data_IF_560458299935
#
_entry.id   IF_560458299935
#
_cell.length_a   1.000
_cell.length_b   1.000
_cell.length_c   1.000
_cell.angle_alpha   90.00
_cell.angle_beta   90.00
_cell.angle_gamma   90.00
#
_symmetry.space_group_name_H-M   'P 1'
#
loop_
_entity.id
_entity.type
_entity.pdbx_description
1 polymer ?
#
# COMPACT_ATOMS: atom_id res chain seq x y z
N UNK A 1 4.45 -34.30 -43.73
CA UNK A 1 5.82 -32.74 -43.60
C UNK A 1 5.03 -31.67 -43.05
N UNK A 2 5.53 -31.23 -41.72
CA UNK A 2 5.31 -30.14 -40.76
C UNK A 2 4.95 -28.63 -41.66
N UNK A 3 3.56 -28.09 -41.13
CA UNK A 3 4.15 -26.86 -41.47
C UNK A 3 3.37 -25.92 -39.93
N UNK A 4 4.42 -25.98 -38.85
CA UNK A 4 4.01 -24.65 -37.92
C UNK A 4 4.29 -23.39 -37.77
N UNK A 5 3.49 -22.71 -38.25
CA UNK A 5 3.70 -21.43 -37.70
C UNK A 5 2.79 -20.18 -38.01
N UNK A 6 2.18 -20.22 -36.84
CA UNK A 6 1.28 -19.20 -36.23
C UNK A 6 1.36 -19.09 -34.86
N UNK A 7 2.46 -19.08 -34.04
CA UNK A 7 2.80 -17.95 -32.64
C UNK A 7 3.44 -16.92 -33.05
N UNK A 8 2.95 -16.09 -33.65
CA UNK A 8 3.56 -14.42 -33.73
C UNK A 8 3.03 -13.48 -33.13
N UNK A 9 3.44 -13.45 -31.59
CA UNK A 9 2.54 -11.95 -31.39
C UNK A 9 2.82 -11.55 -29.91
N UNK A 10 2.89 -13.03 -28.57
CA UNK A 10 3.33 -12.67 -27.30
C UNK A 10 4.14 -11.79 -27.08
N UNK A 11 4.30 -10.32 -27.38
CA UNK A 11 5.76 -9.62 -26.43
C UNK A 11 6.36 -10.24 -25.93
N UNK A 12 7.76 -10.74 -25.72
CA UNK A 12 8.39 -11.23 -24.35
C UNK A 12 8.99 -10.00 -24.24
N UNK A 13 8.36 -10.06 -23.12
CA UNK A 13 9.08 -8.82 -21.81
C UNK A 13 10.65 -9.11 -21.40
N UNK A 14 10.92 -8.22 -21.63
CA UNK A 14 12.91 -9.14 -21.35
C UNK A 14 12.79 -9.21 -19.80
N UNK A 15 13.22 -10.72 -18.92
CA UNK A 15 13.35 -10.87 -17.82
C UNK A 15 13.84 -9.93 -16.73
N UNK A 16 14.85 -9.22 -17.32
CA UNK A 16 15.20 -7.99 -16.75
C UNK A 16 14.34 -6.52 -16.43
N UNK A 17 13.39 -6.13 -17.46
CA UNK A 17 12.04 -5.38 -17.59
C UNK A 17 11.50 -5.64 -16.20
N UNK A 18 11.02 -6.95 -16.42
CA UNK A 18 10.00 -7.61 -15.25
C UNK A 18 10.94 -7.85 -13.56
N UNK A 19 12.17 -8.14 -13.66
CA UNK A 19 12.80 -7.78 -12.24
C UNK A 19 13.04 -6.14 -11.66
N UNK A 20 12.68 -5.28 -12.20
CA UNK A 20 12.97 -3.98 -12.27
C UNK A 20 11.77 -3.58 -12.20
N UNK A 21 10.33 -3.97 -12.98
CA UNK A 21 9.19 -3.30 -12.16
C UNK A 21 8.54 -3.95 -10.97
N UNK A 22 9.02 -5.04 -10.93
CA UNK A 22 8.77 -6.26 -9.57
C UNK A 22 9.43 -5.18 -8.50
N UNK A 23 10.58 -5.51 -8.56
CA UNK A 23 11.17 -4.63 -7.19
C UNK A 23 10.78 -2.77 -6.83
N UNK A 24 10.46 -2.15 -7.81
CA UNK A 24 9.27 -1.05 -7.90
C UNK A 24 8.16 -1.42 -6.91
N UNK A 25 7.70 -2.10 -7.35
CA UNK A 25 6.44 -2.92 -6.77
C UNK A 25 6.29 -3.65 -5.24
N UNK A 26 7.61 -3.83 -5.12
CA UNK A 26 7.91 -4.50 -3.90
C UNK A 26 8.03 -3.07 -2.88
N UNK A 27 9.03 -2.31 -3.39
CA UNK A 27 9.20 -1.34 -2.82
C UNK A 27 8.41 -0.17 -2.13
N UNK A 28 7.52 0.01 -2.97
CA UNK A 28 6.03 0.81 -2.87
C UNK A 28 5.11 0.62 -1.75
N UNK A 29 4.83 -1.34 -2.34
CA UNK A 29 4.01 -1.74 -1.25
C UNK A 29 4.19 -2.33 -0.27
N UNK A 30 5.87 -2.79 0.04
CA UNK A 30 6.61 -2.78 1.59
C UNK A 30 6.16 -1.50 2.31
N UNK A 31 6.74 -0.39 2.24
CA UNK A 31 6.91 1.04 2.33
C UNK A 31 5.11 1.50 2.98
N UNK A 32 4.14 1.02 2.32
CA UNK A 32 2.74 0.99 2.39
C UNK A 32 2.66 0.65 3.91
N UNK A 33 3.20 -0.98 3.66
CA UNK A 33 2.30 -1.98 4.20
C UNK A 33 3.64 -1.74 6.13
N UNK A 34 4.56 -1.28 5.91
CA UNK A 34 5.12 -0.66 7.16
C UNK A 34 4.65 0.78 7.55
N UNK A 35 4.46 1.71 6.93
CA UNK A 35 3.38 2.76 7.33
C UNK A 35 2.48 2.92 7.79
N UNK A 36 1.44 1.84 7.33
CA UNK A 36 0.14 1.52 7.96
C UNK A 36 0.37 0.59 9.14
N UNK A 37 0.74 -0.40 8.71
CA UNK A 37 0.70 -1.23 9.77
C UNK A 37 1.76 -1.46 11.04
N UNK A 38 3.36 -1.29 10.15
CA UNK A 38 3.99 -1.41 11.17
C UNK A 38 4.04 -0.49 12.60
N UNK A 39 4.02 1.22 11.81
CA UNK A 39 4.50 2.23 12.61
C UNK A 39 2.77 2.65 12.89
N UNK A 40 1.79 2.78 11.98
CA UNK A 40 0.16 2.74 12.28
C UNK A 40 -0.22 1.91 13.63
N UNK A 41 -0.31 0.68 13.56
CA UNK A 41 -0.60 -0.18 14.39
C UNK A 41 0.07 -0.81 15.35
N UNK A 42 1.62 -0.88 15.09
CA UNK A 42 2.47 -1.76 15.95
C UNK A 42 3.85 -1.20 16.73
N UNK A 43 4.23 -0.54 16.22
CA UNK A 43 5.42 0.33 16.31
C UNK A 43 5.08 1.30 16.50
N UNK A 44 4.55 2.29 17.18
CA UNK A 44 4.42 3.96 16.99
C UNK A 44 5.18 5.16 17.33
N UNK A 45 6.65 4.62 16.89
CA UNK A 45 7.74 5.21 16.52
C UNK A 45 7.66 5.77 15.45
N UNK A 46 7.40 7.28 14.85
CA UNK A 46 7.34 8.18 13.54
C UNK A 46 8.86 8.75 13.07
N UNK A 47 9.44 7.62 12.38
CA UNK A 47 10.68 8.08 11.65
C UNK A 47 10.92 9.35 10.62
N UNK A 48 11.56 10.51 10.96
CA UNK A 48 11.14 11.34 10.32
C UNK A 48 11.13 11.37 8.39
N UNK A 49 10.45 11.68 7.70
CA UNK A 49 9.86 11.78 6.14
C UNK A 49 11.16 11.17 4.89
N UNK A 50 12.40 11.45 5.19
CA UNK A 50 13.72 11.10 4.73
C UNK A 50 13.79 9.68 5.46
N UNK A 51 13.91 9.15 6.20
CA UNK A 51 13.73 7.41 6.87
C UNK A 51 12.61 6.84 5.60
N UNK A 52 11.67 7.56 5.19
CA UNK A 52 10.55 6.84 4.30
C UNK A 52 11.09 6.55 3.20
N UNK A 53 11.59 8.16 2.83
CA UNK A 53 12.37 7.59 1.19
C UNK A 53 13.78 6.97 0.98
N UNK A 54 14.55 6.73 2.43
CA UNK A 54 15.74 5.97 2.53
C UNK A 54 15.54 4.30 2.66
N UNK A 55 14.35 4.12 3.45
CA UNK A 55 13.96 3.06 3.52
C UNK A 55 13.37 2.23 2.14
N UNK A 56 12.49 2.91 1.54
CA UNK A 56 11.83 3.06 0.05
C UNK A 56 13.18 2.23 -0.89
N UNK A 57 13.95 3.17 -0.99
CA UNK A 57 15.12 2.97 -1.50
C UNK A 57 16.02 1.96 -1.20
N UNK A 58 16.56 1.23 -0.07
CA UNK A 58 16.83 0.30 0.47
C UNK A 58 16.38 -0.92 -0.02
N UNK A 59 14.51 -1.09 0.65
CA UNK A 59 13.88 -1.92 0.26
C UNK A 59 13.83 -2.18 -1.42
N UNK A 60 13.84 -1.11 -2.33
CA UNK A 60 14.05 -1.33 -3.81
C UNK A 60 15.07 -1.88 -4.31
N UNK A 61 16.47 -1.45 -3.77
CA UNK A 61 18.02 -2.14 -3.86
C UNK A 61 17.83 -3.31 -4.01
N UNK A 62 17.80 -3.66 -2.48
CA UNK A 62 17.95 -5.28 -2.21
C UNK A 62 17.35 -6.05 -2.91
N UNK A 63 15.97 -5.80 -2.83
CA UNK A 63 14.99 -6.73 -4.17
C UNK A 63 15.30 -6.59 -5.10
N UNK A 64 15.87 -5.39 -5.86
CA UNK A 64 16.42 -5.47 -7.26
C UNK A 64 17.61 -6.11 -7.65
N UNK A 65 18.57 -6.08 -6.67
CA UNK A 65 20.14 -7.11 -6.74
C UNK A 65 19.23 -8.37 -6.68
N UNK A 66 18.72 -8.82 -4.97
CA UNK A 66 18.62 -9.47 -4.68
C UNK A 66 17.53 -10.71 -5.80
N UNK A 67 16.42 -10.41 -6.61
CA UNK A 67 15.68 -11.18 -7.69
C UNK A 67 16.28 -11.05 -8.80
N UNK A 68 17.39 -10.14 -9.09
CA UNK A 68 18.26 -10.42 -10.19
C UNK A 68 19.12 -11.81 -9.75
N UNK A 69 19.42 -12.07 -9.41
CA UNK A 69 19.68 -13.11 -8.83
C UNK A 69 19.19 -14.43 -8.20
N UNK A 70 18.22 -14.51 -7.43
CA UNK A 70 17.55 -15.70 -6.67
C UNK A 70 16.09 -16.09 -7.59
N UNK A 71 16.21 -14.98 -8.37
CA UNK A 71 14.53 -14.88 -9.01
C UNK A 71 13.44 -14.23 -7.82
N UNK A 72 12.10 -14.25 -9.11
CA UNK A 72 10.80 -14.17 -8.04
C UNK A 72 9.93 -15.35 -7.44
N UNK A 73 10.02 -15.19 -6.02
CA UNK A 73 8.98 -16.14 -5.68
C UNK A 73 9.31 -15.82 -4.01
N UNK A 74 8.07 -17.21 -3.40
CA UNK A 74 8.00 -16.48 -2.02
C UNK A 74 9.22 -17.42 -1.12
N UNK A 75 10.11 -17.96 -1.55
CA UNK A 75 11.19 -18.01 -0.81
C UNK A 75 12.36 -17.21 -0.86
N UNK A 76 12.59 -16.88 -2.24
CA UNK A 76 13.72 -15.80 -2.46
C UNK A 76 13.36 -14.54 -1.99
N UNK A 77 12.01 -14.31 -1.74
CA UNK A 77 11.03 -12.88 -1.03
C UNK A 77 11.68 -12.63 0.60
N UNK A 78 11.24 -14.28 1.56
CA UNK A 78 11.61 -14.44 2.54
C UNK A 78 13.36 -14.55 2.62
N UNK A 79 14.17 -14.71 2.46
CA UNK A 79 15.43 -14.36 2.42
C UNK A 79 15.79 -13.10 2.11
N UNK A 80 15.06 -12.58 0.72
CA UNK A 80 15.53 -11.19 0.28
C UNK A 80 14.87 -10.35 2.29
N UNK A 81 13.98 -10.64 2.65
CA UNK A 81 13.06 -9.71 3.45
C UNK A 81 13.98 -10.05 4.65
N UNK A 82 14.37 -11.58 5.13
CA UNK A 82 15.07 -11.50 5.95
C UNK A 82 16.90 -10.99 5.96
N UNK A 83 17.70 -10.42 4.80
CA UNK A 83 18.53 -9.29 4.53
C UNK A 83 18.55 -8.05 5.19
N UNK A 84 17.58 -7.76 3.98
CA UNK A 84 16.52 -6.39 3.98
C UNK A 84 16.32 -5.67 5.43
N UNK A 85 15.99 -6.70 6.09
CA UNK A 85 15.55 -6.12 7.55
C UNK A 85 16.58 -6.08 8.72
N UNK A 86 17.56 -7.38 8.31
CA UNK A 86 19.11 -6.72 8.91
C UNK A 86 19.86 -5.84 8.77
N UNK A 87 19.89 -5.83 7.42
CA UNK A 87 20.78 -4.33 7.31
C UNK A 87 20.24 -3.28 7.65
N UNK A 88 18.56 -3.20 7.69
CA UNK A 88 18.04 -1.94 8.16
C UNK A 88 18.17 -1.87 9.40
N UNK A 89 18.08 -2.85 10.47
CA UNK A 89 18.25 -2.86 12.19
C UNK A 89 19.71 -2.77 12.70
N UNK A 90 20.32 -3.63 11.69
CA UNK A 90 22.15 -2.71 11.83
C UNK A 90 22.04 -1.46 11.62
N UNK A 91 21.73 -1.06 10.59
CA UNK A 91 22.16 0.36 10.09
C UNK A 91 21.12 1.19 11.46
N UNK A 92 20.08 1.28 12.03
CA UNK A 92 19.33 1.58 13.20
C UNK A 92 20.10 1.85 14.55
N UNK A 93 20.95 0.54 14.61
CA UNK A 93 21.53 0.16 15.92
C UNK A 93 23.01 0.74 16.07
N UNK A 94 23.73 1.00 14.80
CA UNK A 94 24.81 1.43 14.74
C UNK A 94 25.71 2.58 14.22
N UNK A 95 24.72 2.67 12.58
CA UNK A 95 25.09 3.78 11.87
C UNK A 95 23.92 5.14 11.81
N UNK A 96 22.99 4.96 12.32
CA UNK A 96 22.39 6.26 12.33
C UNK A 96 22.56 7.20 13.10
N UNK A 97 22.80 8.21 12.45
CA UNK A 97 23.41 9.96 12.77
C UNK A 97 22.16 9.71 14.00
N UNK A 98 22.98 10.78 15.09
CA UNK A 98 22.67 11.38 16.41
C UNK A 98 21.28 12.24 16.12
N UNK A 99 20.57 11.56 16.65
CA UNK A 99 18.85 12.92 16.66
C UNK A 99 18.24 11.91 15.66
N UNK A 100 18.35 10.32 14.93
CA UNK A 100 17.29 9.76 15.24
C UNK A 100 17.56 8.74 16.73
N UNK A 101 16.57 7.90 17.14
CA UNK A 101 16.63 7.39 17.89
C UNK A 101 17.78 6.23 18.15
N UNK A 102 19.25 6.90 18.64
CA UNK A 102 20.21 6.04 19.11
C UNK A 102 19.61 5.33 20.50
N UNK A 103 18.64 5.85 20.95
CA UNK A 103 18.47 5.32 22.53
C UNK A 103 17.42 4.51 22.02
N UNK A 104 16.90 3.97 20.90
CA UNK A 104 15.81 2.64 21.23
C UNK A 104 16.61 1.71 21.98
N UNK A 105 15.90 1.26 22.90
CA UNK A 105 16.07 0.01 23.78
C UNK A 105 16.38 -0.81 23.12
N UNK A 106 17.50 -1.84 23.25
CA UNK A 106 18.05 -2.80 22.45
C UNK A 106 16.45 -4.09 22.46
N UNK A 107 15.84 -4.27 23.48
CA UNK A 107 14.84 -5.11 23.81
C UNK A 107 13.92 -4.38 22.66
N UNK A 108 13.38 -3.07 22.85
CA UNK A 108 12.35 -2.48 21.57
C UNK A 108 13.19 -2.57 20.07
N UNK A 109 14.10 -2.61 19.92
CA UNK A 109 14.64 -2.73 18.29
C UNK A 109 14.34 -4.13 17.75
N UNK A 110 15.27 -5.25 18.79
CA UNK A 110 15.87 -6.52 18.15
C UNK A 110 14.56 -7.53 18.48
N UNK A 111 13.57 -6.94 19.53
CA UNK A 111 12.23 -8.13 20.37
C UNK A 111 11.34 -7.62 19.72
N UNK A 112 10.65 -6.24 19.37
CA UNK A 112 9.62 -6.26 19.05
C UNK A 112 10.13 -5.38 17.27
N UNK A 113 10.69 -4.76 17.10
CA UNK A 113 10.87 -4.09 15.65
C UNK A 113 11.01 -4.86 14.50
N UNK A 114 12.15 -5.94 15.26
CA UNK A 114 12.61 -6.80 13.73
C UNK A 114 11.83 -7.81 13.20
N UNK A 115 10.72 -8.84 14.73
CA UNK A 115 9.85 -8.91 13.94
C UNK A 115 8.62 -8.50 12.96
N UNK A 116 7.87 -7.19 13.80
CA UNK A 116 7.08 -6.04 12.85
C UNK A 116 7.55 -5.56 11.74
N UNK A 117 8.74 -5.11 11.30
CA UNK A 117 9.65 -4.64 9.90
C UNK A 117 9.27 -5.88 9.13
N UNK A 118 9.96 -6.84 10.02
CA UNK A 118 10.11 -8.23 8.75
C UNK A 118 8.79 -8.54 8.37
N UNK A 119 7.51 -8.92 9.14
CA UNK A 119 6.47 -9.27 8.86
C UNK A 119 5.74 -8.14 8.08
N UNK A 120 6.02 -6.94 8.17
CA UNK A 120 5.17 -5.69 7.04
C UNK A 120 6.12 -5.36 5.82
N UNK A 121 7.35 -5.75 5.81
CA UNK A 121 7.95 -5.82 4.71
C UNK A 121 7.69 -7.38 3.30
N UNK A 122 7.43 -8.42 3.96
CA UNK A 122 7.01 -9.38 3.56
C UNK A 122 5.70 -9.69 3.35
N UNK A 123 4.84 -8.42 3.93
CA UNK A 123 3.35 -8.67 3.77
C UNK A 123 3.25 -7.97 2.48
N UNK A 124 4.31 -6.30 2.52
CA UNK A 124 4.31 -5.89 1.07
C UNK A 124 4.94 -6.78 -0.01
N UNK A 125 5.68 -7.69 0.22
CA UNK A 125 6.74 -8.22 -1.00
C UNK A 125 5.08 -9.21 -1.31
N UNK A 126 4.48 -10.04 -1.15
CA UNK A 126 3.37 -11.24 -0.96
C UNK A 126 2.48 -10.92 -1.71
N UNK A 127 2.41 -9.02 -1.44
CA UNK A 127 1.16 -8.14 -2.01
C UNK A 127 1.56 -8.17 -3.78
N UNK A 128 2.91 -7.72 -3.55
CA UNK A 128 3.38 -7.33 -4.95
C UNK A 128 3.54 -8.32 -6.08
N UNK A 129 4.26 -10.02 -5.06
CA UNK A 129 4.09 -10.80 -5.93
C UNK A 129 2.35 -11.40 -6.24
N UNK A 130 1.50 -11.31 -5.70
CA UNK A 130 0.33 -11.62 -6.03
C UNK A 130 0.10 -10.59 -7.14
N UNK A 131 0.13 -9.54 -7.43
CA UNK A 131 -0.18 -8.14 -7.98
C UNK A 131 0.09 -8.60 -9.80
N UNK A 132 1.70 -8.87 -9.15
CA UNK A 132 2.94 -9.23 -10.49
C UNK A 132 2.48 -10.72 -11.57
N UNK A 133 2.07 -11.69 -10.44
CA UNK A 133 1.42 -12.49 -10.89
C UNK A 133 -0.24 -12.79 -11.44
N UNK A 134 -0.88 -11.71 -11.09
CA UNK A 134 -2.03 -11.35 -11.68
C UNK A 134 -1.75 -10.26 -12.76
N UNK A 135 -0.63 -9.82 -12.95
CA UNK A 135 -0.61 -8.74 -14.57
C UNK A 135 -0.66 -9.19 -15.61
N UNK A 136 -0.52 -10.48 -15.93
CA UNK A 136 -0.17 -11.26 -17.25
C UNK A 136 -1.21 -10.97 -18.15
N UNK A 137 -2.85 -10.58 -18.17
CA UNK A 137 -3.77 -10.59 -19.00
C UNK A 137 -4.18 -9.20 -19.38
N UNK A 138 -3.66 -8.01 -18.58
CA UNK A 138 -4.27 -6.87 -18.39
C UNK A 138 -4.03 -5.90 -19.62
N UNK A 139 -2.63 -6.01 -20.53
CA UNK A 139 -1.90 -5.59 -21.12
C UNK A 139 -2.65 -5.26 -22.55
N UNK A 140 -3.76 -6.72 -22.80
CA UNK A 140 -4.05 -7.10 -24.56
C UNK A 140 -5.52 -6.89 -24.52
N UNK A 141 -6.07 -6.00 -23.52
CA UNK A 141 -7.68 -5.86 -23.61
C UNK A 141 -7.72 -3.87 -24.39
N UNK A 142 -7.98 -4.06 -25.29
CA UNK A 142 -8.27 -3.72 -26.65
C UNK A 142 -8.44 -1.87 -26.08
N UNK A 143 -7.61 -1.05 -26.61
CA UNK A 143 -7.91 0.75 -26.79
C UNK A 143 -9.33 1.44 -27.00
N UNK A 144 -10.39 0.62 -26.81
CA UNK A 144 -12.05 0.84 -26.76
C UNK A 144 -12.34 0.97 -25.77
N UNK A 145 -11.96 0.49 -24.25
CA UNK A 145 -12.78 -0.04 -22.94
C UNK A 145 -11.99 0.97 -21.67
N UNK A 146 -11.27 1.90 -22.26
CA UNK A 146 -10.64 2.76 -21.56
C UNK A 146 -11.61 3.86 -20.99
N UNK A 147 -12.76 4.49 -21.46
CA UNK A 147 -13.88 5.68 -21.33
C UNK A 147 -14.78 5.00 -20.22
N UNK A 148 -15.01 3.69 -20.03
CA UNK A 148 -15.90 2.08 -19.32
C UNK A 148 -15.02 2.44 -17.90
N UNK A 149 -14.14 2.09 -18.28
CA UNK A 149 -12.98 1.85 -16.79
C UNK A 149 -12.80 3.29 -15.97
N UNK A 150 -12.11 4.24 -16.81
CA UNK A 150 -12.62 5.73 -16.26
C UNK A 150 -13.24 5.46 -15.67
N UNK A 151 -14.86 5.76 -16.32
CA UNK A 151 -16.50 6.11 -15.58
C UNK A 151 -16.52 4.91 -14.38
N UNK A 152 -16.06 3.63 -14.20
CA UNK A 152 -16.25 2.68 -13.42
C UNK A 152 -15.52 3.01 -12.20
N UNK A 153 -14.15 3.86 -12.71
CA UNK A 153 -13.38 4.29 -11.40
C UNK A 153 -13.90 5.19 -10.81
N UNK A 154 -14.38 6.08 -11.22
CA UNK A 154 -15.68 7.06 -10.77
C UNK A 154 -16.52 7.27 -10.10
N UNK A 155 -17.08 6.48 -10.28
CA UNK A 155 -18.65 5.96 -9.95
C UNK A 155 -18.20 4.67 -8.87
N UNK A 156 -17.28 4.24 -8.52
CA UNK A 156 -17.12 2.89 -7.43
C UNK A 156 -16.76 4.15 -6.52
N UNK A 157 -15.43 5.40 -6.78
CA UNK A 157 -15.00 6.09 -6.34
C UNK A 157 -16.42 6.96 -5.46
N UNK A 158 -16.94 7.25 -6.23
CA UNK A 158 -17.71 8.38 -5.66
C UNK A 158 -18.73 7.49 -4.73
N UNK A 159 -19.33 6.24 -4.69
CA UNK A 159 -19.92 4.97 -3.86
C UNK A 159 -19.55 4.79 -2.86
N UNK A 160 -18.10 4.75 -2.71
CA UNK A 160 -17.16 4.68 -1.78
C UNK A 160 -17.10 5.47 -1.00
N UNK A 161 -17.30 6.95 -1.67
CA UNK A 161 -17.04 7.83 -0.57
C UNK A 161 -17.97 8.79 0.08
N UNK A 162 -19.27 8.51 -0.53
CA UNK A 162 -20.67 8.68 -0.14
C UNK A 162 -20.90 7.74 0.97
N UNK A 163 -20.77 7.17 1.02
CA UNK A 163 -21.02 5.92 1.69
C UNK A 163 -20.04 6.06 3.42
N UNK A 164 -18.75 6.19 2.80
CA UNK A 164 -18.02 6.32 4.25
C UNK A 164 -17.93 7.87 4.96
N UNK A 165 -19.06 9.20 3.74
CA UNK A 165 -18.88 10.20 4.55
C UNK A 165 -20.41 9.87 5.09
N UNK A 166 -21.56 8.96 5.09
CA UNK A 166 -23.06 8.68 5.86
C UNK A 166 -22.01 7.58 6.98
N UNK A 167 -21.63 6.54 6.79
CA UNK A 167 -20.99 5.69 7.56
C UNK A 167 -19.79 5.75 9.01
N UNK A 168 -18.98 6.27 8.08
CA UNK A 168 -18.13 6.76 8.76
C UNK A 168 -17.94 7.92 9.55
N UNK A 169 -18.54 9.14 8.68
CA UNK A 169 -18.19 10.76 9.35
C UNK A 169 -19.84 10.65 9.94
N UNK A 170 -20.76 10.95 9.44
CA UNK A 170 -22.09 10.81 9.91
C UNK A 170 -22.58 9.85 11.45
N UNK A 171 -22.47 8.67 11.04
CA UNK A 171 -23.08 7.99 11.87
C UNK A 171 -22.02 7.26 13.04
N UNK A 172 -20.89 6.84 13.09
CA UNK A 172 -19.40 6.34 13.71
C UNK A 172 -19.13 7.87 14.74
N UNK A 173 -18.24 8.45 13.91
CA UNK A 173 -17.65 9.67 14.24
C UNK A 173 -18.73 11.21 14.74
N UNK A 174 -19.84 11.17 14.07
CA UNK A 174 -20.79 11.86 14.45
C UNK A 174 -20.30 13.56 14.10
N UNK A 175 -19.84 13.60 13.35
CA UNK A 175 -18.96 14.56 12.62
C UNK A 175 -19.20 15.08 11.21
N UNK A 176 -19.25 16.07 11.21
CA UNK A 176 -19.42 17.05 9.60
C UNK A 176 -18.21 16.83 9.26
N UNK A 177 -17.56 16.11 8.05
CA UNK A 177 -16.12 16.12 7.55
C UNK A 177 -15.95 17.81 6.76
N UNK A 178 -16.80 18.14 6.12
CA UNK A 178 -16.80 19.19 5.22
C UNK A 178 -16.67 19.27 3.98
N UNK A 179 -16.01 19.69 2.86
CA UNK A 179 -16.23 19.67 1.37
C UNK A 179 -14.93 18.83 1.11
N UNK A 180 -13.90 19.44 2.31
CA UNK A 180 -12.34 19.22 1.67
C UNK A 180 -12.20 17.71 1.94
N UNK A 181 -12.61 17.20 3.12
CA UNK A 181 -12.68 16.00 3.06
C UNK A 181 -13.52 14.86 2.11
N UNK A 182 -14.82 15.23 1.15
CA UNK A 182 -14.76 14.66 -0.11
C UNK A 182 -14.16 14.99 -1.33
N UNK A 183 -13.69 15.80 -1.68
CA UNK A 183 -12.20 16.58 -2.66
C UNK A 183 -11.39 15.33 -2.10
N UNK A 184 -10.78 15.41 -1.17
CA UNK A 184 -9.41 14.83 -0.88
C UNK A 184 -9.47 12.93 -0.71
N UNK A 185 -10.71 12.42 -0.23
CA UNK A 185 -10.93 11.06 -0.50
C UNK A 185 -11.20 10.67 -1.81
N UNK A 186 -12.14 11.50 -2.50
CA UNK A 186 -12.71 11.07 -4.26
C UNK A 186 -11.17 10.98 -4.99
N UNK A 187 -10.19 11.71 -4.51
CA UNK A 187 -8.99 11.98 -5.77
C UNK A 187 -8.34 10.87 -5.03
N UNK A 188 -8.11 10.74 -3.81
CA UNK A 188 -7.04 9.26 -3.38
C UNK A 188 -8.15 8.09 -4.13
N UNK A 189 -9.64 7.72 -3.47
CA UNK A 189 -10.06 6.82 -4.02
C UNK A 189 -10.29 6.30 -5.67
N UNK A 190 -10.18 7.27 -6.23
CA UNK A 190 -10.60 7.20 -7.67
C UNK A 190 -9.04 6.87 -8.04
N UNK A 191 -8.04 7.87 -8.09
CA UNK A 191 -6.54 6.87 -8.35
C UNK A 191 -6.32 5.87 -8.19
N UNK A 192 -6.88 4.92 -6.59
CA UNK A 192 -6.32 3.96 -5.98
C UNK A 192 -7.46 3.02 -7.00
N UNK A 193 -8.38 2.91 -6.98
CA UNK A 193 -9.59 2.11 -7.68
C UNK A 193 -9.44 1.78 -9.23
N UNK A 194 -8.57 3.16 -9.64
CA UNK A 194 -8.54 2.74 -11.20
C UNK A 194 -7.28 1.84 -11.35
N UNK A 195 -6.21 2.50 -9.94
CA UNK A 195 -4.72 1.52 -10.01
C UNK A 195 -4.81 0.50 -9.59
N UNK A 196 -5.72 -0.01 -9.24
CA UNK A 196 -6.01 -1.21 -8.46
C UNK A 196 -6.47 -2.55 -8.84
N UNK A 197 -7.93 -1.61 -9.34
CA UNK A 197 -8.59 -2.90 -10.85
C UNK A 197 -8.06 -3.03 -11.84
N UNK A 198 -6.69 -2.39 -12.27
CA UNK A 198 -6.04 -2.74 -13.42
C UNK A 198 -4.77 -3.35 -12.90
N UNK A 199 -4.43 -3.48 -11.76
CA UNK A 199 -3.56 -4.62 -11.66
C UNK A 199 -4.17 -6.05 -10.67
N UNK A 200 -5.17 -5.75 -10.00
CA UNK A 200 -5.47 -6.68 -8.98
C UNK A 200 -7.08 -7.71 -9.73
N UNK A 201 -7.65 -7.04 -10.88
CA UNK A 201 -8.87 -7.69 -11.72
C UNK A 201 -9.83 -6.99 -10.64
N UNK A 202 -11.25 -6.85 -11.28
CA UNK A 202 -12.30 -6.88 -10.98
C UNK A 202 -13.53 -7.75 -10.42
N UNK A 203 -12.19 -8.84 -9.40
CA UNK A 203 -12.82 -10.22 -9.06
C UNK A 203 -12.99 -9.86 -7.67
N UNK A 204 -13.71 -11.08 -6.71
CA UNK A 204 -14.13 -10.46 -5.27
C UNK A 204 -13.02 -10.39 -4.45
N UNK A 205 -11.95 -11.42 -4.94
CA UNK A 205 -10.49 -11.29 -4.23
C UNK A 205 -10.26 -10.10 -4.28
N UNK A 206 -9.91 -9.43 -5.41
CA UNK A 206 -9.59 -8.20 -5.94
C UNK A 206 -10.80 -7.07 -4.77
N UNK A 207 -11.04 -6.71 -5.11
CA UNK A 207 -12.37 -5.85 -4.44
C UNK A 207 -12.13 -6.04 -2.71
N UNK A 208 -12.25 -7.36 -2.16
CA UNK A 208 -12.10 -7.49 -0.88
C UNK A 208 -10.70 -6.42 -0.28
N UNK A 209 -9.65 -6.81 -1.30
CA UNK A 209 -8.13 -6.26 -1.07
C UNK A 209 -8.05 -5.05 -1.12
N UNK A 210 -8.92 -4.73 -2.48
CA UNK A 210 -8.86 -3.15 -3.01
C UNK A 210 -9.36 -2.76 -1.63
N UNK A 211 -10.49 -3.40 -0.76
CA UNK A 211 -11.37 -2.52 -0.06
C UNK A 211 -10.62 -2.29 1.76
N UNK A 212 -9.73 -3.06 1.55
CA UNK A 212 -8.88 -3.15 2.71
C UNK A 212 -7.89 -2.19 2.72
N UNK A 213 -7.09 -2.29 1.66
CA UNK A 213 -5.81 -0.97 1.05
C UNK A 213 -6.51 0.16 1.31
N UNK A 214 -7.69 0.39 0.38
CA UNK A 214 -7.72 1.65 0.52
C UNK A 214 -8.20 2.09 1.50
N UNK A 215 -8.55 1.42 2.38
CA UNK A 215 -9.08 1.76 4.08
C UNK A 215 -7.91 2.49 4.80
N UNK A 216 -7.09 1.16 4.31
CA UNK A 216 -5.53 1.66 4.98
C UNK A 216 -5.13 2.99 5.07
N UNK A 217 -5.03 3.07 3.45
CA UNK A 217 -4.15 4.08 2.79
C UNK A 217 -4.85 5.44 3.42
N UNK A 218 -6.58 5.67 3.84
CA UNK A 218 -7.35 6.56 4.18
C UNK A 218 -6.94 6.78 5.75
N UNK A 219 -6.90 5.18 6.51
CA UNK A 219 -6.43 5.23 7.59
C UNK A 219 -4.76 6.09 8.24
N UNK A 220 -3.97 5.75 7.51
CA UNK A 220 -2.55 6.50 7.10
C UNK A 220 -2.69 8.01 7.26
N UNK A 221 -3.39 8.13 6.13
CA UNK A 221 -3.72 9.50 6.00
C UNK A 221 -4.12 10.34 6.93
N UNK A 222 -5.14 9.92 7.54
CA UNK A 222 -5.82 10.47 8.59
C UNK A 222 -4.68 10.74 9.90
N UNK A 223 -4.35 9.36 9.89
CA UNK A 223 -3.04 9.66 11.33
C UNK A 223 -1.95 11.05 10.70
N UNK A 224 -1.52 11.26 9.88
CA UNK A 224 -0.44 12.13 9.42
C UNK A 224 -0.90 13.08 9.13
N UNK A 225 -2.06 13.42 8.23
CA UNK A 225 -2.12 14.88 7.43
C UNK A 225 -4.06 14.66 6.90
N UNK A 226 -4.60 14.42 8.16
CA UNK A 226 -5.81 14.27 8.14
C UNK A 226 -6.88 15.01 9.17
N UNK A 227 -6.74 16.05 9.79
CA UNK A 227 -7.48 17.27 10.30
C UNK A 227 -8.79 17.01 10.21
N UNK A 228 -9.68 16.55 11.27
CA UNK A 228 -10.67 17.01 11.60
C UNK A 228 -11.72 18.00 12.30
N UNK A 229 -12.83 18.11 12.46
CA UNK A 229 -13.24 19.53 12.92
C UNK A 229 -13.44 20.88 12.23
N UNK A 230 -13.02 20.60 10.51
CA UNK A 230 -12.94 21.63 9.50
C UNK A 230 -14.00 22.53 9.42
N UNK A 231 -14.28 23.42 8.91
CA UNK A 231 -15.17 24.48 9.09
C UNK A 231 -15.84 25.35 10.46
N UNK A 232 -16.00 24.36 11.51
CA UNK A 232 -16.73 25.00 12.69
C UNK A 232 -16.16 24.85 14.28
N UNK A 233 -14.87 23.95 14.16
CA UNK A 233 -14.04 23.72 14.98
C UNK A 233 -12.24 23.82 14.73
N UNK A 234 -11.71 24.19 16.14
CA UNK A 234 -10.39 24.29 15.67
C UNK A 234 -9.91 22.46 15.04
N UNK A 235 -8.81 22.64 14.31
CA UNK A 235 -8.27 21.31 13.59
C UNK A 235 -7.71 20.32 14.44
N UNK A 236 -8.54 19.37 14.49
CA UNK A 236 -7.49 18.26 15.82
C UNK A 236 -7.30 16.93 15.24
N UNK A 237 -6.36 15.91 15.29
CA UNK A 237 -6.42 15.12 14.68
C UNK A 237 -6.87 14.13 15.60
N UNK A 238 -7.13 12.72 15.16
CA UNK A 238 -7.62 12.07 15.48
C UNK A 238 -6.39 10.69 16.59
N UNK A 239 -7.28 10.55 17.76
CA UNK A 239 -6.43 9.49 18.29
C UNK A 239 -6.36 8.15 17.73
N UNK A 240 -6.17 6.98 17.96
CA UNK A 240 -5.92 5.44 17.58
C UNK A 240 -7.16 5.11 18.01
N UNK A 241 -8.02 5.42 18.17
CA UNK A 241 -9.18 4.99 19.23
C UNK A 241 -10.13 5.09 17.70
N UNK A 242 -9.85 6.01 17.64
CA UNK A 242 -11.10 6.67 16.00
C UNK A 242 -10.56 6.56 14.88
N UNK A 243 -8.89 6.13 14.78
CA UNK A 243 -8.48 6.03 13.29
C UNK A 243 -9.01 4.48 13.53
N UNK A 244 -8.36 3.64 14.21
CA UNK A 244 -8.84 2.11 13.97
C UNK A 244 -9.96 1.64 13.95
N UNK A 245 -10.81 1.68 15.08
CA UNK A 245 -12.41 1.43 15.58
C UNK A 245 -13.27 1.54 14.56
N UNK A 246 -12.61 3.29 14.41
CA UNK A 246 -14.04 3.78 13.53
C UNK A 246 -13.59 4.48 12.24
N UNK A 247 -12.73 5.32 11.86
CA UNK A 247 -12.30 5.58 10.34
C UNK A 247 -12.09 4.21 9.58
N UNK A 248 -10.90 3.38 10.38
CA UNK A 248 -10.39 2.41 9.52
C UNK A 248 -12.10 1.27 9.66
N UNK A 249 -12.90 0.94 10.30
CA UNK A 249 -13.66 0.21 9.55
C UNK A 249 -14.46 0.47 9.10
N UNK A 250 -15.47 1.75 9.74
CA UNK A 250 -16.14 2.62 8.62
C UNK A 250 -15.73 2.68 6.83
N UNK A 251 -14.26 2.78 6.93
CA UNK A 251 -13.72 3.00 5.48
C UNK A 251 -13.48 1.96 4.54
N UNK A 252 -13.68 0.80 5.76
CA UNK A 252 -13.37 -0.36 5.03
C UNK A 252 -14.70 -1.47 4.62
N UNK A 253 -15.51 -1.24 5.61
CA UNK A 253 -16.98 -1.40 4.86
C UNK A 253 -17.96 -0.44 4.29
N UNK A 254 -16.97 0.84 4.31
CA UNK A 254 -18.16 1.67 2.59
C UNK A 254 -17.27 1.58 1.48
N UNK A 255 -16.18 0.87 1.60
CA UNK A 255 -15.50 0.32 0.23
C UNK A 255 -15.89 -1.00 0.23
N UNK A 256 -16.32 -1.66 0.98
CA UNK A 256 -16.47 -3.06 0.59
C UNK A 256 -17.97 -2.89 -0.13
N UNK A 257 -19.13 -2.21 0.33
CA UNK A 257 -20.48 -1.70 0.17
C UNK A 257 -20.09 -0.83 -1.65
N UNK A 258 -19.10 -0.52 -1.84
CA UNK A 258 -19.27 0.90 -2.73
C UNK A 258 -18.26 0.39 -4.17
N UNK A 259 -17.71 -0.99 -3.96
CA UNK A 259 -16.70 -1.56 -5.16
C UNK A 259 -17.95 -2.53 -5.99
#
# INVERSE_FOLDING_TARGET
MHNSSRNAGAAHVSPRKDAIKFSILVGLSAIFVDAAIAHGLLWENDPYWTYWITKTFLITTVFLFGTAFLGIGIIPGLVLTAVHTLIFEIYYQWLAPVGLPRELDFNHLWITGVPVHFLAIFGGYLMALWLWRRNHPALEAERGETWRFVVYGLVTAVMIVANDGILTQLLLLQDFPGITFFVQHILIAFVFVCVWTAYAGAGPTGWTVGALMLALVWTTYAMYLGPRGLLFEEPYYSGYRDLWWLSFSGGFVSALIGW
#
